data_IF_566496670199
#
_entry.id   IF_566496670199
#
_cell.length_a   1.000
_cell.length_b   1.000
_cell.length_c   1.000
_cell.angle_alpha   90.00
_cell.angle_beta   90.00
_cell.angle_gamma   90.00
#
_symmetry.space_group_name_H-M   'P 1'
#
loop_
_entity.id
_entity.type
_entity.pdbx_description
1 polymer ?
#
# COMPACT_ATOMS: atom_id res chain seq x y z
N UNK A 1 -49.15 44.16 26.08
CA UNK A 1 -48.62 44.52 24.94
C UNK A 1 -47.45 43.52 24.71
N UNK A 2 -48.11 42.45 23.67
CA UNK A 2 -46.76 41.18 23.15
C UNK A 2 -45.74 41.86 22.31
N UNK A 3 -44.31 41.78 22.51
CA UNK A 3 -43.88 41.41 21.25
C UNK A 3 -42.41 40.26 21.25
N UNK A 4 -43.01 39.12 21.12
CA UNK A 4 -41.89 38.00 20.71
C UNK A 4 -41.26 38.49 19.36
N UNK A 5 -39.67 38.19 19.53
CA UNK A 5 -39.09 38.00 18.44
C UNK A 5 -38.23 36.79 18.21
N UNK A 6 -38.80 36.21 17.37
CA UNK A 6 -38.08 34.59 16.77
C UNK A 6 -37.10 34.97 16.01
N UNK A 7 -35.83 34.88 16.75
CA UNK A 7 -34.36 34.26 15.90
C UNK A 7 -34.16 33.19 15.39
N UNK A 8 -34.77 32.79 14.40
CA UNK A 8 -34.48 31.01 13.25
C UNK A 8 -33.04 31.13 13.35
N UNK A 9 -32.29 30.39 13.50
CA UNK A 9 -31.07 30.06 13.14
C UNK A 9 -30.62 28.98 12.25
N UNK A 10 -30.33 29.12 11.00
CA UNK A 10 -30.59 27.73 10.06
C UNK A 10 -29.35 26.41 10.85
N UNK A 11 -29.97 25.42 10.79
CA UNK A 11 -29.50 23.89 11.30
C UNK A 11 -28.22 24.08 9.95
N UNK A 12 -27.19 24.21 10.20
CA UNK A 12 -26.23 23.92 9.18
C UNK A 12 -26.01 22.94 9.69
N UNK A 13 -26.42 21.76 9.04
CA UNK A 13 -25.94 20.20 8.90
C UNK A 13 -24.11 20.42 8.47
N UNK A 14 -23.18 20.20 9.29
CA UNK A 14 -21.92 19.77 9.08
C UNK A 14 -22.15 18.52 8.81
N UNK A 15 -22.54 17.70 8.01
CA UNK A 15 -21.96 16.44 8.06
C UNK A 15 -20.27 16.52 7.69
N UNK A 16 -19.67 16.55 8.87
CA UNK A 16 -18.14 15.61 8.88
C UNK A 16 -18.29 14.08 8.18
N UNK A 17 -17.93 13.99 6.77
CA UNK A 17 -17.95 12.24 6.62
C UNK A 17 -16.47 12.35 7.14
N UNK A 18 -16.82 11.44 8.50
CA UNK A 18 -15.12 10.46 8.77
C UNK A 18 -14.74 9.62 7.51
N UNK A 19 -14.19 10.16 7.18
CA UNK A 19 -13.23 9.15 6.36
C UNK A 19 -12.53 8.31 7.18
N UNK A 20 -13.05 6.54 7.50
CA UNK A 20 -12.64 6.07 8.42
C UNK A 20 -11.17 5.11 7.11
N UNK A 21 -10.05 6.16 7.87
CA UNK A 21 -8.88 5.38 7.69
C UNK A 21 -9.29 4.08 8.05
N UNK A 22 -8.86 3.11 6.87
CA UNK A 22 -8.53 1.70 7.38
C UNK A 22 -7.55 1.54 7.87
N UNK A 23 -7.52 1.33 9.39
CA UNK A 23 -6.21 0.95 10.01
C UNK A 23 -5.59 -0.33 8.97
N UNK A 24 -4.59 -0.04 9.19
CA UNK A 24 -3.62 -1.08 8.21
C UNK A 24 -3.40 -2.20 9.38
N UNK A 25 -3.84 -3.18 8.57
CA UNK A 25 -3.79 -4.56 9.61
C UNK A 25 -2.89 -4.93 10.58
N UNK A 26 -2.66 -5.33 11.55
CA UNK A 26 -1.94 -5.68 12.66
C UNK A 26 -0.47 -6.46 12.04
N UNK A 27 0.50 -6.15 12.88
CA UNK A 27 1.85 -6.77 11.58
C UNK A 27 2.22 -8.27 11.46
N UNK A 28 1.54 -9.15 12.24
CA UNK A 28 1.67 -10.18 12.93
C UNK A 28 1.31 -11.36 11.11
N UNK A 29 1.03 -10.85 10.35
CA UNK A 29 0.41 -11.52 8.90
C UNK A 29 2.15 -11.76 8.38
N UNK A 30 2.73 -13.02 8.66
CA UNK A 30 3.62 -12.85 7.21
C UNK A 30 3.22 -13.36 6.53
N UNK A 31 3.47 -12.19 5.20
CA UNK A 31 2.92 -12.07 4.08
C UNK A 31 3.83 -12.15 3.39
N UNK A 32 3.39 -13.25 1.84
CA UNK A 32 3.79 -14.27 1.29
C UNK A 32 3.52 -13.42 -0.75
N UNK A 33 4.48 -13.40 -0.97
CA UNK A 33 4.08 -12.72 -2.53
C UNK A 33 4.85 -13.72 -3.67
N UNK A 34 3.63 -13.83 -4.58
CA UNK A 34 4.53 -14.93 -5.45
C UNK A 34 5.95 -14.17 -6.26
N UNK A 35 6.16 -15.45 -6.39
CA UNK A 35 7.79 -14.70 -7.43
C UNK A 35 7.85 -14.75 -9.28
N UNK A 36 7.69 -13.24 -9.17
CA UNK A 36 7.63 -12.75 -11.00
C UNK A 36 9.20 -12.60 -11.48
N UNK A 37 9.46 -12.65 -12.38
CA UNK A 37 10.49 -12.65 -13.20
C UNK A 37 10.79 -10.94 -13.41
N UNK A 38 11.77 -10.91 -13.49
CA UNK A 38 11.78 -9.44 -13.30
C UNK A 38 11.12 -8.14 -12.23
N UNK A 39 10.79 -9.42 -11.35
CA UNK A 39 9.53 -8.27 -10.78
C UNK A 39 10.08 -8.67 -9.22
N UNK A 40 8.77 -8.98 -8.40
CA UNK A 40 8.63 -9.82 -6.92
C UNK A 40 9.75 -10.73 -6.84
N UNK A 41 10.59 -10.86 -6.27
CA UNK A 41 11.55 -11.75 -5.96
C UNK A 41 12.80 -12.11 -6.40
N UNK A 42 13.75 -12.89 -6.50
CA UNK A 42 14.94 -13.40 -7.19
C UNK A 42 14.49 -13.97 -8.14
N UNK A 43 15.57 -13.52 -9.38
CA UNK A 43 15.05 -14.29 -10.81
C UNK A 43 15.29 -15.97 -10.86
N UNK A 44 15.03 -16.64 -11.44
CA UNK A 44 14.88 -18.13 -11.85
C UNK A 44 14.53 -18.66 -10.58
N UNK A 45 13.95 -18.23 -9.78
CA UNK A 45 13.43 -18.79 -8.44
C UNK A 45 11.56 -19.08 -8.76
N UNK A 46 10.93 -20.05 -8.46
CA UNK A 46 9.75 -19.99 -8.34
C UNK A 46 9.34 -19.93 -7.09
N UNK A 47 7.51 -20.08 -6.91
CA UNK A 47 7.01 -19.86 -5.41
C UNK A 47 6.72 -18.77 -5.25
N UNK A 48 7.01 -18.25 -3.59
CA UNK A 48 6.62 -17.20 -2.67
C UNK A 48 8.17 -16.81 -2.15
N UNK A 49 8.05 -15.59 -1.73
CA UNK A 49 8.95 -14.94 -1.21
C UNK A 49 8.21 -14.18 0.34
N UNK A 50 9.24 -14.33 1.43
CA UNK A 50 8.03 -13.83 2.63
C UNK A 50 8.75 -12.35 2.64
N UNK A 51 8.22 -11.51 2.93
CA UNK A 51 7.88 -9.66 2.57
C UNK A 51 7.95 -9.40 4.21
N UNK A 52 8.44 -8.38 4.17
CA UNK A 52 9.36 -8.19 5.79
C UNK A 52 8.65 -6.76 5.87
N UNK A 53 7.82 -7.14 7.34
CA UNK A 53 7.13 -5.46 7.51
C UNK A 53 7.84 -4.45 7.58
N UNK A 54 7.63 -2.90 7.44
CA UNK A 54 8.40 -2.32 7.48
C UNK A 54 7.86 -1.22 8.42
N UNK A 55 8.18 -1.49 9.85
CA UNK A 55 7.90 -0.70 11.57
C UNK A 55 6.85 -1.01 11.32
N UNK A 56 5.79 -0.10 11.76
CA UNK A 56 4.37 0.23 11.88
C UNK A 56 3.52 0.79 10.73
N UNK A 57 4.42 0.88 9.49
CA UNK A 57 3.42 2.20 8.08
C UNK A 57 2.48 1.05 7.79
N UNK A 58 2.22 -0.31 7.87
CA UNK A 58 1.39 -1.19 7.17
C UNK A 58 1.75 -1.22 5.74
N UNK A 59 3.35 -1.12 5.54
CA UNK A 59 4.01 -1.48 4.25
C UNK A 59 4.77 -2.74 4.51
N UNK A 60 4.97 -3.35 3.53
CA UNK A 60 6.23 -4.20 3.63
C UNK A 60 7.30 -4.62 2.56
N UNK A 61 8.42 -4.79 2.67
CA UNK A 61 9.35 -4.92 1.72
C UNK A 61 9.67 -6.59 1.34
N UNK A 62 9.88 -6.57 -0.12
CA UNK A 62 10.03 -7.88 -0.57
C UNK A 62 11.83 -8.01 -0.80
N UNK A 63 12.15 -8.88 -1.16
CA UNK A 63 13.47 -9.29 -2.03
C UNK A 63 13.31 -8.38 -3.33
N UNK A 64 13.95 -7.91 -4.19
CA UNK A 64 13.83 -7.16 -5.12
C UNK A 64 14.99 -7.38 -5.75
N UNK A 65 14.99 -8.11 -6.99
CA UNK A 65 16.04 -8.08 -8.62
C UNK A 65 15.50 -7.60 -9.78
N UNK A 66 15.99 -6.48 -10.16
CA UNK A 66 15.85 -5.56 -10.89
C UNK A 66 17.01 -5.74 -12.18
N UNK A 67 17.05 -6.47 -13.00
CA UNK A 67 17.93 -7.23 -13.62
C UNK A 67 17.53 -5.89 -15.13
N UNK A 68 18.53 -5.37 -15.96
CA UNK A 68 17.90 -4.52 -17.11
C UNK A 68 17.97 -3.10 -16.95
N UNK A 69 17.87 -2.76 -15.42
CA UNK A 69 17.26 -1.67 -14.90
C UNK A 69 18.11 -1.01 -14.22
N UNK A 70 19.59 -1.02 -13.70
CA UNK A 70 20.46 -0.55 -13.02
C UNK A 70 20.26 0.62 -12.24
N UNK A 71 19.85 1.93 -13.15
CA UNK A 71 19.84 3.21 -12.60
C UNK A 71 18.27 3.82 -13.02
N UNK A 72 17.30 3.60 -12.95
CA UNK A 72 15.53 3.54 -12.99
C UNK A 72 15.17 4.66 -11.28
N UNK A 73 15.69 5.97 -11.99
CA UNK A 73 15.85 7.72 -11.45
C UNK A 73 14.73 7.70 -10.44
N UNK A 74 14.27 6.87 -9.35
CA UNK A 74 13.68 7.71 -8.67
C UNK A 74 14.39 7.87 -7.22
N UNK A 75 14.73 8.21 -6.28
CA UNK A 75 15.25 7.88 -4.88
C UNK A 75 14.40 8.09 -3.76
N UNK A 76 13.40 8.41 -4.70
CA UNK A 76 11.90 8.58 -3.79
C UNK A 76 11.37 7.44 -3.18
N UNK A 77 10.75 6.72 -1.90
CA UNK A 77 10.10 5.52 -1.81
C UNK A 77 8.83 5.90 -2.38
N UNK A 78 8.17 4.84 -2.87
CA UNK A 78 6.93 4.70 -3.31
C UNK A 78 5.92 3.25 -3.10
N UNK A 79 5.26 3.27 -2.98
CA UNK A 79 4.07 1.82 -2.44
C UNK A 79 3.82 1.39 -3.71
N UNK A 80 3.70 0.35 -3.91
CA UNK A 80 2.90 -0.91 -4.91
C UNK A 80 2.08 -1.32 -4.28
N UNK A 81 0.26 -1.12 -4.51
CA UNK A 81 -0.59 -1.97 -4.21
C UNK A 81 -0.74 -3.10 -5.01
N UNK A 82 -0.64 -4.06 -4.29
CA UNK A 82 -1.10 -5.41 -4.75
C UNK A 82 -1.78 -6.00 -4.13
N UNK A 83 -2.68 -6.98 -4.79
CA UNK A 83 -3.73 -7.52 -4.47
C UNK A 83 -3.35 -9.26 -3.64
N UNK A 84 -3.99 -9.17 -2.64
CA UNK A 84 -3.68 -10.64 -1.53
C UNK A 84 -4.78 -11.37 -0.97
N UNK A 85 -4.85 -12.27 -1.25
CA UNK A 85 -5.94 -13.49 -0.74
C UNK A 85 -5.17 -13.91 0.58
N UNK A 86 -6.12 -13.47 1.80
CA UNK A 86 -5.28 -14.02 3.00
C UNK A 86 -3.79 -13.17 3.50
N UNK A 87 -2.97 -14.16 3.32
CA UNK A 87 -1.42 -14.08 3.41
C UNK A 87 -0.48 -14.42 2.55
N UNK A 88 -1.36 -14.29 1.23
CA UNK A 88 -0.62 -14.60 -0.08
C UNK A 88 -0.95 -13.32 -1.20
N UNK A 89 -0.07 -12.94 -1.70
CA UNK A 89 -0.25 -11.64 -2.35
C UNK A 89 0.52 -12.21 -4.07
N UNK A 90 -0.72 -11.68 -5.03
CA UNK A 90 -0.16 -11.66 -6.33
C UNK A 90 1.42 -11.41 -6.38
N UNK A 91 2.45 -11.20 -7.54
CA UNK A 91 3.42 -10.53 -7.67
C UNK A 91 3.24 -9.83 -8.66
N UNK A 92 3.91 -8.65 -8.97
CA UNK A 92 4.23 -7.58 -9.78
C UNK A 92 5.55 -7.85 -10.71
N UNK A 93 5.50 -7.18 -11.81
CA UNK A 93 6.60 -6.89 -12.80
C UNK A 93 7.52 -5.33 -12.41
N UNK A 94 8.45 -5.16 -11.96
CA UNK A 94 9.54 -4.09 -11.86
C UNK A 94 9.31 -3.51 -13.16
N UNK A 95 9.27 -2.21 -13.68
CA UNK A 95 9.05 -1.47 -14.15
C UNK A 95 10.10 -0.30 -14.13
N UNK A 96 11.20 0.94 -15.07
CA UNK A 96 11.84 1.23 -14.55
C UNK A 96 10.82 3.14 -13.95
N UNK A 97 9.60 3.03 -14.67
CA UNK A 97 8.75 3.98 -14.04
C UNK A 97 8.27 3.75 -12.71
N UNK A 98 8.38 2.95 -11.90
CA UNK A 98 8.60 2.36 -10.57
C UNK A 98 9.72 2.84 -9.55
N UNK A 99 10.70 2.92 -10.31
CA UNK A 99 11.99 3.59 -9.83
C UNK A 99 13.45 1.87 -9.14
N UNK A 100 13.99 2.36 -8.43
CA UNK A 100 14.82 1.20 -8.04
C UNK A 100 14.12 0.17 -7.21
N UNK A 101 13.89 -0.96 -7.02
CA UNK A 101 13.70 -2.18 -6.15
C UNK A 101 14.03 -1.76 -4.80
N UNK A 102 14.73 -1.31 -4.68
CA UNK A 102 15.22 -1.24 -2.83
C UNK A 102 14.27 0.20 -1.99
N UNK A 103 13.91 0.80 -3.33
CA UNK A 103 12.67 1.89 -2.42
C UNK A 103 11.24 1.91 -2.47
N UNK A 104 11.40 0.30 -3.70
CA UNK A 104 9.30 -0.15 -3.72
C UNK A 104 9.41 -0.35 -2.34
N UNK A 105 8.02 -0.07 -2.01
CA UNK A 105 6.85 -0.84 -0.70
C UNK A 105 5.96 -1.64 -1.82
N UNK A 106 5.67 -2.49 -0.64
CA UNK A 106 4.17 -2.75 -1.38
C UNK A 106 3.19 -2.34 -0.16
N UNK A 107 1.92 -2.43 -0.54
CA UNK A 107 0.79 -2.41 0.41
C UNK A 107 -0.49 -3.38 -0.20
N UNK A 108 -0.91 -4.37 1.04
CA UNK A 108 -1.74 -5.36 0.88
C UNK A 108 -3.15 -4.69 0.05
N UNK A 109 -3.86 -4.73 -1.14
CA UNK A 109 -5.03 -4.73 -1.23
C UNK A 109 -6.02 -6.16 -1.24
N UNK A 110 -6.89 -5.94 0.28
CA UNK A 110 -8.16 -7.44 0.12
C UNK A 110 -8.82 -7.16 -0.93
N UNK A 111 -8.65 -7.98 -1.36
CA UNK A 111 -9.55 -8.76 -2.67
C UNK A 111 -11.41 -9.45 -2.09
#
# INVERSE_FOLDING_TARGET
MTRTLLFWTAACCLATAAVSAAAAPPPNNLLRIERVNMGSGVQNASGTDVAEPVGDLGVWHVPQYMPGFPTAATIWPRVVIVPCSTDLCSGYELTPELGRGEYLYFAPARR
#
